data_IF_468390906595
#
_entry.id   IF_468390906595
#
_cell.length_a   1.000
_cell.length_b   1.000
_cell.length_c   1.000
_cell.angle_alpha   90.00
_cell.angle_beta   90.00
_cell.angle_gamma   90.00
#
_symmetry.space_group_name_H-M   'P 1'
#
loop_
_entity.id
_entity.type
_entity.pdbx_description
1 polymer ?
#
# COMPACT_ATOMS: atom_id res chain seq x y z
N UNK A 1 5.53 -8.82 -2.82
CA UNK A 1 7.42 -8.01 -2.55
C UNK A 1 7.68 -8.59 -3.90
N UNK A 2 7.86 -9.33 -4.56
CA UNK A 2 8.64 -9.27 -5.75
C UNK A 2 7.75 -8.47 -6.76
N UNK A 3 6.56 -8.34 -6.97
CA UNK A 3 6.50 -7.30 -8.34
C UNK A 3 6.63 -5.91 -7.53
N UNK A 4 6.47 -5.72 -5.99
CA UNK A 4 7.17 -4.45 -6.13
C UNK A 4 8.33 -3.77 -5.98
N UNK A 5 9.35 -5.39 -5.17
CA UNK A 5 11.08 -5.21 -5.59
C UNK A 5 11.45 -5.10 -7.45
N UNK A 6 10.71 -5.29 -8.27
CA UNK A 6 10.73 -5.34 -9.29
C UNK A 6 10.68 -3.50 -9.98
N UNK A 7 9.70 -2.97 -9.24
CA UNK A 7 9.83 -1.60 -9.59
C UNK A 7 10.48 -0.68 -9.05
N UNK A 8 11.17 -1.31 -8.18
CA UNK A 8 12.39 -0.14 -7.53
C UNK A 8 13.50 -0.43 -7.80
N UNK A 9 13.95 0.38 -8.30
CA UNK A 9 15.38 1.16 -8.60
C UNK A 9 16.69 0.94 -7.94
N UNK A 10 17.68 0.16 -8.20
CA UNK A 10 18.49 0.06 -7.12
C UNK A 10 19.29 1.21 -6.28
N UNK A 11 19.94 0.85 -6.00
CA UNK A 11 20.26 2.23 -4.94
C UNK A 11 19.76 3.62 -4.77
N UNK A 12 18.09 3.53 -5.01
CA UNK A 12 17.14 4.51 -4.79
C UNK A 12 16.86 4.76 -3.36
N UNK A 13 16.64 5.90 -3.16
CA UNK A 13 15.78 6.11 -1.71
C UNK A 13 14.40 6.33 -1.56
N UNK A 14 13.88 5.16 -0.95
CA UNK A 14 12.52 4.52 -0.68
C UNK A 14 12.05 5.05 0.46
N UNK A 15 10.88 5.83 0.56
CA UNK A 15 10.11 5.81 2.09
C UNK A 15 8.77 4.85 1.92
N UNK A 16 8.68 3.97 2.75
CA UNK A 16 7.72 3.02 2.93
C UNK A 16 6.68 3.51 4.23
N UNK A 17 5.57 3.91 3.52
CA UNK A 17 4.38 4.15 4.71
C UNK A 17 3.57 3.00 5.14
N UNK A 18 3.63 2.57 6.28
CA UNK A 18 2.88 1.69 7.00
C UNK A 18 3.95 0.07 6.81
N UNK A 19 5.19 1.03 7.47
CA UNK A 19 5.93 -0.43 7.22
C UNK A 19 6.35 -1.81 7.99
N UNK A 20 5.34 -1.68 8.75
CA UNK A 20 5.39 -2.62 10.07
C UNK A 20 6.53 -2.87 10.36
N UNK A 21 7.01 -4.47 10.26
CA UNK A 21 8.10 -4.91 10.96
C UNK A 21 9.45 -4.84 10.11
N UNK A 22 8.73 -4.05 8.93
CA UNK A 22 10.02 -3.79 7.78
C UNK A 22 10.54 -4.67 6.99
N UNK A 23 9.46 -5.80 6.98
CA UNK A 23 9.85 -7.10 5.86
C UNK A 23 10.48 -6.72 4.54
N UNK A 24 9.64 -5.37 4.05
CA UNK A 24 9.68 -5.09 2.64
C UNK A 24 11.12 -4.44 2.43
N UNK A 25 10.71 -3.59 3.45
CA UNK A 25 12.12 -2.66 3.85
C UNK A 25 13.61 -3.39 3.47
N UNK A 26 13.54 -4.53 4.31
CA UNK A 26 14.96 -5.54 4.75
C UNK A 26 14.97 -6.31 3.66
N UNK A 27 13.97 -7.13 2.84
CA UNK A 27 13.76 -7.43 1.28
C UNK A 27 14.94 -6.49 0.38
N UNK A 28 14.18 -5.23 0.05
CA UNK A 28 14.91 -4.21 -0.63
C UNK A 28 16.11 -3.82 -0.38
N UNK A 29 16.44 -3.21 0.63
CA UNK A 29 17.85 -3.21 1.23
C UNK A 29 19.05 -4.38 0.60
N UNK A 30 18.63 -5.47 0.89
CA UNK A 30 19.49 -6.74 0.92
C UNK A 30 19.70 -6.91 -0.87
N UNK A 31 18.22 -7.09 -1.63
CA UNK A 31 18.35 -6.94 -2.89
C UNK A 31 18.59 -6.26 -4.02
N UNK A 32 18.63 -5.24 -3.60
CA UNK A 32 18.61 -3.48 -4.85
C UNK A 32 19.42 -2.19 -3.70
N UNK A 33 20.39 -2.83 -2.56
CA UNK A 33 21.25 -1.69 -2.01
C UNK A 33 20.61 -0.42 -1.85
N UNK A 34 19.07 -0.44 -1.47
CA UNK A 34 18.49 1.08 -1.41
C UNK A 34 18.05 1.66 0.15
N UNK A 35 18.25 2.68 -0.05
CA UNK A 35 18.48 3.40 1.42
C UNK A 35 16.84 3.80 1.49
N UNK A 36 16.03 2.65 2.73
CA UNK A 36 15.17 2.54 2.99
C UNK A 36 14.64 3.21 4.33
N UNK A 37 13.67 4.49 4.44
CA UNK A 37 12.55 4.78 5.62
C UNK A 37 11.75 4.25 5.61
N UNK A 38 10.86 3.62 6.59
CA UNK A 38 9.71 3.26 7.58
C UNK A 38 9.05 4.17 7.90
N UNK A 39 7.51 4.30 8.07
CA UNK A 39 6.99 5.10 8.62
C UNK A 39 6.00 4.50 9.40
N UNK A 40 5.71 3.99 10.64
CA UNK A 40 4.67 3.53 11.28
C UNK A 40 3.99 4.40 12.49
N UNK A 41 2.63 4.07 13.21
CA UNK A 41 2.11 4.72 14.25
C UNK A 41 2.44 3.80 15.05
N UNK A 42 2.79 2.13 15.18
CA UNK A 42 2.62 0.91 16.22
C UNK A 42 4.00 1.36 16.67
N UNK A 43 4.28 1.43 17.87
CA UNK A 43 5.82 1.32 18.33
C UNK A 43 6.43 0.09 18.29
N UNK A 44 5.90 -1.07 19.09
CA UNK A 44 6.50 -2.20 19.12
C UNK A 44 6.72 -2.85 17.25
N UNK A 45 6.09 -2.23 16.39
CA UNK A 45 6.98 -2.50 14.75
C UNK A 45 8.12 -1.54 14.48
N UNK A 46 7.72 -0.47 15.39
CA UNK A 46 9.16 0.61 14.72
C UNK A 46 10.31 0.21 15.27
N UNK A 47 10.43 -0.73 16.58
CA UNK A 47 11.07 -1.11 17.42
C UNK A 47 11.92 -2.52 17.12
N UNK A 48 10.77 -3.04 16.42
CA UNK A 48 11.42 -4.35 15.43
C UNK A 48 12.52 -3.58 14.30
N UNK A 49 11.50 -3.50 13.64
CA UNK A 49 12.51 -2.44 12.73
C UNK A 49 13.94 -1.89 12.92
N UNK A 50 14.37 -0.95 13.74
CA UNK A 50 15.13 -0.80 14.51
C UNK A 50 16.02 -2.06 14.79
N UNK A 51 15.45 -2.50 15.71
CA UNK A 51 16.17 -3.87 16.36
C UNK A 51 16.72 -5.01 14.66
N UNK A 52 16.11 -4.60 13.60
CA UNK A 52 16.75 -5.81 12.60
C UNK A 52 17.81 -4.28 11.91
N UNK A 53 17.91 -3.18 12.75
CA UNK A 53 18.99 -2.44 11.88
C UNK A 53 18.67 -1.66 10.11
N UNK A 54 17.18 -1.50 10.37
CA UNK A 54 16.31 -0.77 9.33
C UNK A 54 16.25 0.80 10.21
N UNK A 55 16.11 1.91 9.02
CA UNK A 55 16.19 2.80 9.76
C UNK A 55 14.19 3.28 9.44
N UNK A 56 13.85 4.37 10.55
CA UNK A 56 12.41 3.98 10.80
C UNK A 56 11.75 4.77 11.91
N UNK A 57 10.69 5.69 11.77
CA UNK A 57 10.18 6.29 12.31
C UNK A 57 9.00 6.20 13.15
N UNK A 58 9.05 6.27 14.08
CA UNK A 58 7.61 6.22 14.96
C UNK A 58 6.38 7.61 14.69
N UNK A 59 5.65 7.46 14.34
CA UNK A 59 4.75 8.43 13.76
C UNK A 59 3.37 8.73 12.59
N UNK A 60 2.60 9.65 12.51
CA UNK A 60 2.15 9.90 11.56
C UNK A 60 2.63 10.41 10.24
N UNK A 61 2.60 9.48 9.12
CA UNK A 61 3.13 9.29 7.95
C UNK A 61 2.87 10.67 7.55
N UNK A 62 1.53 11.37 7.18
CA UNK A 62 1.68 12.87 6.54
C UNK A 62 2.13 13.99 7.37
N UNK A 63 2.38 14.11 8.71
CA UNK A 63 3.23 14.62 9.08
C UNK A 63 4.39 14.71 9.14
N UNK A 64 5.25 13.32 8.83
CA UNK A 64 6.22 13.11 8.32
C UNK A 64 6.71 13.43 6.91
N UNK A 65 6.05 13.49 5.93
CA UNK A 65 5.92 13.75 4.66
C UNK A 65 5.91 15.14 4.88
N UNK A 66 5.68 16.08 5.47
CA UNK A 66 5.27 17.26 5.64
C UNK A 66 6.66 18.23 5.59
N UNK A 67 7.56 17.20 6.28
CA UNK A 67 9.04 17.76 6.52
C UNK A 67 10.08 17.58 5.06
N UNK A 68 9.77 16.88 4.30
CA UNK A 68 10.36 16.68 2.81
C UNK A 68 9.97 17.55 2.30
N UNK A 69 10.77 18.00 1.15
CA UNK A 69 10.51 18.65 -0.30
C UNK A 69 10.12 18.02 -1.14
N UNK A 70 9.71 18.35 -2.64
CA UNK A 70 8.82 17.44 -3.69
C UNK A 70 9.90 17.20 -4.18
N UNK A 71 9.65 15.82 -4.35
CA UNK A 71 10.49 14.78 -5.00
C UNK A 71 11.72 14.23 -4.65
N UNK A 72 11.93 14.30 -2.90
CA UNK A 72 12.85 13.51 -2.34
C UNK A 72 13.26 12.64 -2.47
N UNK A 73 12.05 11.81 -2.41
CA UNK A 73 12.32 10.03 -2.07
C UNK A 73 12.11 9.92 -4.00
N UNK A 74 13.07 8.72 -4.24
CA UNK A 74 12.64 8.05 -5.85
C UNK A 74 11.57 7.30 -5.97
N UNK A 75 10.95 6.88 -4.64
CA UNK A 75 9.75 5.90 -4.72
C UNK A 75 9.36 6.05 -3.25
N UNK A 76 8.03 6.02 -3.27
CA UNK A 76 7.36 5.83 -1.96
C UNK A 76 6.61 4.82 -2.41
N UNK A 77 6.50 3.94 -0.68
CA UNK A 77 5.72 2.40 -1.17
C UNK A 77 4.69 2.73 0.14
N UNK A 78 3.34 2.34 -0.04
CA UNK A 78 2.40 2.24 0.42
C UNK A 78 1.18 1.29 0.01
N UNK A 79 1.87 -0.12 0.75
CA UNK A 79 1.47 -1.23 0.56
C UNK A 79 0.73 -2.01 1.59
N UNK A 80 -0.67 -2.31 1.47
CA UNK A 80 -1.75 -3.06 2.60
C UNK A 80 -1.72 -1.72 3.72
N UNK A 81 -1.86 -0.87 3.52
CA UNK A 81 -2.16 0.73 4.72
C UNK A 81 -3.46 1.17 3.99
N UNK A 82 -3.09 1.70 3.14
CA UNK A 82 -4.38 2.51 2.53
C UNK A 82 -5.75 2.55 2.84
N UNK A 83 -6.41 1.32 3.11
CA UNK A 83 -8.06 0.85 3.32
C UNK A 83 -7.97 1.22 5.45
N UNK A 84 -6.89 1.61 5.60
CA UNK A 84 -6.74 1.98 7.40
C UNK A 84 -6.66 3.49 7.23
N UNK A 85 -6.37 3.66 6.11
CA UNK A 85 -6.14 5.32 6.75
C UNK A 85 -7.51 6.18 7.11
N UNK A 86 -7.58 7.72 7.45
CA UNK A 86 -8.47 7.87 8.07
C UNK A 86 -8.56 8.96 6.39
N UNK A 87 -7.33 9.55 6.39
CA UNK A 87 -7.45 10.55 4.68
C UNK A 87 -6.57 9.50 3.64
N UNK A 88 -6.78 8.70 2.74
CA UNK A 88 -5.73 7.80 2.10
C UNK A 88 -5.94 9.11 0.99
N UNK A 89 -6.71 9.71 0.52
CA UNK A 89 -6.72 10.90 -0.88
C UNK A 89 -5.28 11.68 -0.32
N UNK A 90 -5.43 12.39 0.99
CA UNK A 90 -4.42 13.40 1.28
C UNK A 90 -2.87 12.37 0.99
N UNK A 91 -3.10 11.43 1.84
CA UNK A 91 -1.53 10.49 1.81
C UNK A 91 -1.69 9.80 0.62
N UNK A 92 -1.83 9.91 -0.29
CA UNK A 92 -1.89 9.23 -1.83
C UNK A 92 -0.87 10.90 -3.00
N UNK A 93 -1.93 11.63 -2.37
CA UNK A 93 -1.12 13.05 -2.63
C UNK A 93 0.01 13.71 -2.28
N UNK A 94 -0.22 13.39 -1.12
CA UNK A 94 1.12 13.61 -0.19
C UNK A 94 2.66 12.70 -0.76
N UNK A 95 2.60 11.79 -0.93
CA UNK A 95 3.53 10.80 -1.65
C UNK A 95 3.57 11.26 -3.27
N UNK A 96 2.69 11.23 -3.59
CA UNK A 96 2.99 11.92 -5.26
C UNK A 96 3.73 13.84 -4.99
N UNK A 97 3.60 13.93 -3.97
CA UNK A 97 4.58 15.33 -3.44
C UNK A 97 5.53 15.13 -3.42
N UNK A 98 5.81 14.50 -2.90
CA UNK A 98 7.11 14.07 -1.82
C UNK A 98 8.23 12.88 -2.70
N UNK A 99 7.71 11.93 -3.57
CA UNK A 99 7.97 10.88 -4.27
C UNK A 99 7.96 11.34 -5.90
N UNK A 100 9.16 10.72 -6.56
CA UNK A 100 9.20 10.57 -8.27
C UNK A 100 8.22 9.73 -8.74
N UNK A 101 7.83 8.78 -7.60
CA UNK A 101 7.18 7.34 -8.33
C UNK A 101 6.15 7.21 -6.51
N UNK A 102 5.16 6.23 -7.36
CA UNK A 102 4.22 6.02 -5.86
C UNK A 102 3.75 4.61 -5.65
N UNK A 103 4.01 3.87 -4.79
CA UNK A 103 3.66 2.31 -5.08
C UNK A 103 2.40 2.29 -4.14
N UNK A 104 1.37 2.08 -4.52
CA UNK A 104 0.02 1.76 -4.36
C UNK A 104 -0.61 -0.13 -3.95
N UNK A 105 -0.92 -0.18 -2.65
CA UNK A 105 -1.09 -2.03 -2.90
C UNK A 105 -2.33 -1.79 -1.76
N UNK A 106 -3.43 -2.55 -2.12
CA UNK A 106 -4.96 -3.02 -1.68
C UNK A 106 -4.96 -4.41 -1.83
N UNK A 107 -5.82 -5.10 -0.98
CA UNK A 107 -6.93 -5.75 -0.88
C UNK A 107 -8.17 -5.46 -1.63
N UNK A 108 -8.68 -6.25 -3.04
CA UNK A 108 -9.61 -5.38 -3.12
C UNK A 108 -11.02 -6.15 -2.55
N UNK A 109 -11.72 -4.98 -2.25
CA UNK A 109 -12.85 -5.41 -1.44
C UNK A 109 -13.74 -5.94 -2.28
N UNK A 110 -14.19 -5.51 -3.87
CA UNK A 110 -14.75 -5.76 -4.83
C UNK A 110 -14.57 -7.44 -5.06
N UNK A 111 -13.58 -8.43 -4.50
CA UNK A 111 -13.13 -9.03 -4.87
C UNK A 111 -14.61 -10.80 -4.54
N UNK A 112 -14.97 -11.18 -5.64
CA UNK A 112 -15.88 -12.12 -5.54
C UNK A 112 -15.99 -13.01 -4.62
N UNK A 113 -15.47 -13.59 -3.80
CA UNK A 113 -15.48 -14.20 -2.62
C UNK A 113 -16.45 -13.21 -1.21
N UNK A 114 -15.76 -12.10 -1.42
CA UNK A 114 -16.34 -11.02 -0.78
C UNK A 114 -17.64 -10.80 -0.90
N UNK A 115 -18.19 -10.18 -1.92
CA UNK A 115 -19.65 -10.40 -2.41
C UNK A 115 -20.30 -11.56 -2.37
N UNK A 116 -20.09 -12.39 -2.78
CA UNK A 116 -20.93 -14.10 -2.33
C UNK A 116 -20.79 -13.89 -0.71
N UNK A 117 -20.04 -13.80 0.15
CA UNK A 117 -19.96 -13.71 1.50
C UNK A 117 -20.85 -12.94 1.99
N UNK A 118 -20.89 -11.41 1.70
CA UNK A 118 -21.94 -10.58 1.99
C UNK A 118 -23.71 -10.98 1.26
N UNK A 119 -23.65 -11.38 0.35
CA UNK A 119 -24.81 -11.64 -0.61
C UNK A 119 -25.51 -12.68 0.60
N UNK A 120 -24.66 -13.77 0.75
CA UNK A 120 -26.07 -14.99 1.53
C UNK A 120 -25.24 -15.03 2.93
N UNK A 121 -24.44 -14.19 3.29
CA UNK A 121 -24.15 -14.15 5.00
C UNK A 121 -24.60 -13.15 5.75
N UNK A 122 -24.68 -11.56 4.79
CA UNK A 122 -25.36 -11.06 5.61
C UNK A 122 -24.18 -10.10 6.57
N UNK A 123 -22.62 -10.67 6.74
CA UNK A 123 -22.03 -10.49 7.29
C UNK A 123 -20.58 -9.68 7.01
N UNK A 124 -20.23 -8.49 7.88
CA UNK A 124 -18.64 -8.08 7.59
C UNK A 124 -17.93 -9.50 6.79
N UNK A 125 -17.05 -8.61 5.96
CA UNK A 125 -16.04 -9.32 5.24
C UNK A 125 -14.77 -9.71 6.40
N UNK A 126 -14.57 -10.74 6.31
CA UNK A 126 -13.43 -11.39 7.00
C UNK A 126 -11.91 -11.85 5.97
N UNK A 127 -11.11 -11.53 6.19
CA UNK A 127 -10.45 -12.04 4.82
C UNK A 127 -9.24 -12.32 5.48
N UNK A 128 -7.53 -12.70 4.90
CA UNK A 128 -6.37 -12.09 5.66
C UNK A 128 -5.85 -10.72 6.18
N UNK A 129 -6.33 -10.10 5.63
CA UNK A 129 -6.45 -8.43 6.12
C UNK A 129 -7.54 -8.20 6.89
N UNK A 130 -9.25 -8.22 6.63
CA UNK A 130 -9.47 -8.40 7.65
C UNK A 130 -9.87 -9.37 8.55
N UNK A 131 -9.24 -9.45 9.22
CA UNK A 131 -8.66 -10.72 10.25
C UNK A 131 -10.02 -10.33 11.69
N UNK A 132 -10.24 -9.15 12.24
CA UNK A 132 -11.20 -8.93 13.29
C UNK A 132 -12.58 -8.83 13.31
N UNK A 133 -12.76 -9.00 14.40
CA UNK A 133 -14.49 -8.93 14.17
C UNK A 133 -14.98 -7.61 14.34
N UNK A 134 -16.37 -6.92 14.00
CA UNK A 134 -16.80 -5.97 13.68
C UNK A 134 -16.56 -5.31 14.92
N UNK A 135 -16.51 -5.36 15.98
CA UNK A 135 -16.67 -4.71 17.17
C UNK A 135 -14.97 -4.26 17.70
N UNK A 136 -14.03 -5.06 17.44
CA UNK A 136 -12.48 -5.35 17.30
C UNK A 136 -11.52 -3.95 16.51
N UNK A 137 -12.72 -3.79 15.06
CA UNK A 137 -11.86 -3.40 14.19
C UNK A 137 -11.89 -2.24 14.22
N UNK A 138 -10.79 -1.50 13.81
CA UNK A 138 -10.25 0.17 13.28
C UNK A 138 -11.30 -0.09 12.47
N UNK A 139 -11.99 1.39 12.08
CA UNK A 139 -12.75 2.12 10.74
C UNK A 139 -11.63 1.68 9.78
N UNK A 140 -12.02 1.14 8.24
CA UNK A 140 -11.81 0.41 7.02
C UNK A 140 -12.10 0.83 6.06
N UNK A 141 -11.44 1.60 4.58
CA UNK A 141 -12.06 2.11 3.50
C UNK A 141 -12.49 0.90 2.99
N UNK A 142 -13.37 0.34 2.72
CA UNK A 142 -13.50 -0.91 1.62
C UNK A 142 -13.69 -0.34 0.18
N UNK A 143 -12.08 -0.57 -0.04
CA UNK A 143 -11.50 -0.30 -1.25
C UNK A 143 -11.73 -1.12 -2.56
N UNK A 144 -12.16 -0.94 -3.49
CA UNK A 144 -12.10 -1.57 -4.98
C UNK A 144 -11.42 -1.08 -5.83
N UNK A 145 -10.57 -1.96 -6.86
CA UNK A 145 -10.09 -1.59 -8.11
C UNK A 145 -10.67 -0.31 -8.99
N UNK A 146 -12.19 -0.46 -9.04
CA UNK A 146 -12.94 0.79 -9.98
C UNK A 146 -12.81 1.81 -9.18
N UNK A 147 -13.09 2.03 -7.60
CA UNK A 147 -13.35 2.77 -6.94
C UNK A 147 -11.62 3.60 -7.28
N UNK A 148 -10.68 2.78 -6.93
CA UNK A 148 -9.45 3.50 -6.96
C UNK A 148 -8.78 3.97 -8.12
N UNK A 149 -9.07 3.31 -9.29
CA UNK A 149 -8.97 4.07 -10.82
C UNK A 149 -9.74 5.37 -10.89
N UNK A 150 -11.22 5.09 -10.44
CA UNK A 150 -11.91 6.66 -10.74
C UNK A 150 -11.41 7.62 -9.80
N UNK A 151 -10.97 7.45 -8.50
CA UNK A 151 -10.29 8.40 -7.62
C UNK A 151 -8.85 8.85 -8.36
N UNK A 152 -8.09 7.77 -9.12
CA UNK A 152 -6.81 8.44 -9.98
C UNK A 152 -7.33 9.16 -11.34
N UNK A 153 -8.43 9.20 -11.72
CA UNK A 153 -8.71 10.04 -13.06
C UNK A 153 -9.58 10.95 -12.55
N UNK A 154 -10.44 11.04 -11.18
CA UNK A 154 -10.98 12.20 -10.93
C UNK A 154 -9.50 13.01 -10.58
N UNK A 155 -8.35 12.96 -9.69
CA UNK A 155 -7.37 13.70 -9.48
C UNK A 155 -6.53 13.68 -10.62
N UNK A 156 -6.73 13.60 -11.74
CA UNK A 156 -5.55 13.80 -12.67
C UNK A 156 -4.36 12.67 -12.13
N UNK A 157 -4.12 11.46 -11.64
CA UNK A 157 -3.16 10.56 -11.28
C UNK A 157 -2.96 9.72 -12.45
N UNK A 158 -1.60 9.93 -13.15
CA UNK A 158 -1.12 8.99 -14.01
C UNK A 158 -0.97 7.79 -13.35
N UNK A 159 -1.65 6.77 -14.25
CA UNK A 159 -1.19 5.28 -13.77
C UNK A 159 0.09 4.61 -14.57
N UNK A 160 1.17 4.49 -14.02
CA UNK A 160 2.39 4.21 -15.37
C UNK A 160 2.12 2.64 -15.06
N UNK A 161 2.12 1.84 -14.35
CA UNK A 161 2.10 0.64 -14.17
C UNK A 161 0.80 -0.27 -13.67
N UNK A 162 0.48 -1.46 -13.58
CA UNK A 162 -0.68 -1.87 -12.73
C UNK A 162 -0.55 -3.59 -12.90
N UNK A 163 -0.40 -4.27 -11.34
CA UNK A 163 -0.74 -5.52 -11.63
C UNK A 163 -1.93 -6.23 -10.63
N UNK A 164 -2.62 -6.56 -11.34
CA UNK A 164 -3.93 -7.39 -10.48
C UNK A 164 -3.70 -9.19 -9.97
N UNK A 165 -3.78 -9.46 -9.01
CA UNK A 165 -3.50 -11.22 -8.32
C UNK A 165 -4.65 -11.46 -7.90
N UNK A 166 -4.73 -12.37 -8.36
CA UNK A 166 -5.66 -13.56 -7.95
C UNK A 166 -5.75 -13.86 -6.50
N UNK A 167 -6.69 -14.57 -5.92
CA UNK A 167 -7.20 -14.68 -4.28
C UNK A 167 -5.67 -14.82 -3.58
N UNK A 168 -5.08 -15.52 -4.36
CA UNK A 168 -3.60 -16.11 -3.89
C UNK A 168 -2.31 -15.27 -3.83
N UNK A 169 -2.82 -13.59 -4.11
CA UNK A 169 -1.97 -12.93 -4.01
C UNK A 169 -0.52 -13.48 -5.13
N UNK A 170 -0.51 -13.97 -5.88
CA UNK A 170 0.58 -14.38 -6.77
C UNK A 170 0.07 -14.49 -8.04
N UNK A 171 -0.73 -15.08 -8.41
CA UNK A 171 -1.02 -15.63 -9.40
C UNK A 171 -1.83 -14.29 -10.07
N UNK A 172 -1.13 -13.52 -11.37
CA UNK A 172 -1.54 -12.19 -12.33
C UNK A 172 -3.00 -12.82 -12.80
N UNK A 173 -3.80 -11.90 -12.56
CA UNK A 173 -5.04 -12.06 -13.01
C UNK A 173 -5.38 -11.13 -14.07
N UNK A 174 -5.73 -12.31 -15.80
CA UNK A 174 -5.74 -11.91 -16.91
C UNK A 174 -7.39 -10.84 -17.14
N UNK A 175 -8.37 -10.84 -16.71
CA UNK A 175 -9.30 -10.33 -16.96
C UNK A 175 -10.41 -10.60 -15.72
N UNK A 176 -11.48 -9.41 -15.93
CA UNK A 176 -12.32 -8.79 -15.04
C UNK A 176 -11.73 -9.09 -13.17
N UNK A 177 -10.50 -7.94 -13.42
CA UNK A 177 -10.27 -7.46 -12.14
C UNK A 177 -10.46 -7.53 -11.56
N UNK A 178 -11.42 -6.35 -11.25
CA UNK A 178 -12.50 -6.00 -10.31
C UNK A 178 -13.34 -7.07 -9.47
N UNK A 179 -13.44 -8.26 -10.40
CA UNK A 179 -14.30 -9.00 -9.55
C UNK A 179 -13.14 -10.17 -9.07
N UNK A 180 -12.25 -10.28 -9.85
CA UNK A 180 -11.42 -11.65 -9.90
C UNK A 180 -10.02 -11.23 -9.49
N UNK A 181 -9.80 -10.14 -9.04
CA UNK A 181 -8.44 -10.31 -8.48
C UNK A 181 -8.34 -9.70 -6.70
N UNK A 182 -7.79 -10.75 -6.08
CA UNK A 182 -7.77 -10.43 -4.91
C UNK A 182 -6.95 -9.45 -4.10
N UNK A 183 -6.11 -8.67 -4.54
CA UNK A 183 -4.93 -7.62 -4.21
C UNK A 183 -5.06 -7.22 -6.18
N UNK A 184 -4.52 -5.71 -5.56
CA UNK A 184 -4.21 -4.79 -6.78
C UNK A 184 -3.12 -4.07 -6.37
N UNK A 185 -1.59 -4.07 -7.09
CA UNK A 185 -0.56 -2.88 -6.87
C UNK A 185 -0.69 -1.75 -8.27
N UNK A 186 -0.32 -0.64 -7.91
CA UNK A 186 -0.19 0.50 -9.16
C UNK A 186 0.96 1.00 -8.95
N UNK A 187 1.77 1.21 -9.69
CA UNK A 187 2.74 2.17 -9.85
C UNK A 187 2.09 3.83 -10.33
N UNK A 188 1.88 4.81 -9.46
CA UNK A 188 1.60 5.79 -9.55
C UNK A 188 2.88 7.09 -10.24
N UNK A 189 2.57 8.08 -11.33
CA UNK A 189 3.18 9.30 -11.32
C UNK A 189 2.16 10.69 -11.47
N UNK A 190 3.13 11.54 -10.99
CA UNK A 190 2.41 13.02 -11.69
C UNK A 190 2.24 12.81 -12.64
N UNK A 191 0.80 13.77 -13.85
CA UNK A 191 0.80 14.00 -14.76
C UNK A 191 1.66 15.01 -15.20
#
# INVERSE_FOLDING_TARGET
MQVIGEWVEPQSRVLDLGCGRGELMGYLSQEKQVSAVGVDLDFDRISACVRSGLSAYQGDMTAFMRAFPDNHFDRIICSRTVHELNDPAGVILGALRVGSAVTVGFVNHAFWKNRLGGLFRGRKVQNAVYTTRWHESRPTNPLSIADFEDFCREKSIRIARRVHLLGDWKTPCPFLPNLLAGYALYDLARA
#
